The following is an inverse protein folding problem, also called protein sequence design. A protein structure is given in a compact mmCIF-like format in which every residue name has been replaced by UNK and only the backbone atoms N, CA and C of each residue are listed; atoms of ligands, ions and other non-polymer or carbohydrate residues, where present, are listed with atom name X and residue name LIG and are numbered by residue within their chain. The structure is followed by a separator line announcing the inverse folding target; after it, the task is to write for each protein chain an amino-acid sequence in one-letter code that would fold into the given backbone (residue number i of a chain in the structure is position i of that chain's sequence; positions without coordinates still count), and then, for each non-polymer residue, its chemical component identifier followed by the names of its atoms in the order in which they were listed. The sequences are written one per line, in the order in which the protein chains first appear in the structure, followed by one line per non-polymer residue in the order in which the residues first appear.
data_IF_649252785552
#
_entry.id   IF_649252785552
#
_cell.length_a   1.000
_cell.length_b   1.000
_cell.length_c   1.000
_cell.angle_alpha   90.00
_cell.angle_beta   90.00
_cell.angle_gamma   90.00
#
_symmetry.space_group_name_H-M   'P 1'
#
loop_
_entity.id
_entity.type
_entity.pdbx_description
1 polymer ?
#
# COMPACT_ATOMS: atom_id res chain seq x y z
N UNK A 1 70.82 -24.52 10.12
CA UNK A 1 71.23 -25.66 10.89
C UNK A 1 70.32 -26.87 11.14
N UNK A 2 70.05 -27.75 10.76
CA UNK A 2 68.51 -28.71 10.94
C UNK A 2 68.64 -29.57 12.44
N UNK A 3 67.99 -29.37 12.90
CA UNK A 3 67.47 -30.70 14.31
C UNK A 3 67.26 -32.10 13.38
N UNK A 4 68.52 -32.83 13.49
CA UNK A 4 67.86 -34.13 12.63
C UNK A 4 66.91 -34.98 12.90
N UNK A 5 66.41 -35.05 14.20
CA UNK A 5 65.00 -34.91 15.11
C UNK A 5 63.76 -34.67 14.94
N UNK A 6 63.77 -33.29 14.65
CA UNK A 6 62.34 -32.32 14.59
C UNK A 6 62.11 -31.80 13.38
N UNK A 7 63.50 -31.58 12.76
CA UNK A 7 63.60 -30.97 11.26
C UNK A 7 63.59 -29.57 11.37
N UNK A 8 63.19 -28.80 12.31
CA UNK A 8 63.64 -27.27 12.72
C UNK A 8 64.95 -27.03 12.37
N UNK A 9 64.57 -25.79 11.87
CA UNK A 9 66.05 -24.92 11.53
C UNK A 9 66.43 -24.12 12.66
N UNK A 10 67.63 -23.64 12.88
CA UNK A 10 67.97 -23.18 13.71
C UNK A 10 69.21 -22.27 12.96
N UNK A 11 69.06 -20.90 13.54
CA UNK A 11 70.04 -19.39 13.28
C UNK A 11 71.49 -19.96 13.80
N UNK A 12 71.92 -20.46 14.50
CA UNK A 12 73.20 -21.01 15.53
C UNK A 12 73.61 -22.46 15.56
N UNK A 13 74.87 -22.54 16.17
CA UNK A 13 74.57 -24.19 16.26
C UNK A 13 74.26 -24.12 17.60
N UNK A 14 75.00 -22.91 18.86
CA UNK A 14 74.35 -23.25 20.42
C UNK A 14 73.37 -23.57 20.15
N UNK A 15 72.63 -22.52 19.29
CA UNK A 15 70.61 -22.46 19.54
C UNK A 15 70.23 -24.10 19.23
N UNK A 16 70.86 -24.52 18.21
CA UNK A 16 70.87 -26.04 17.90
C UNK A 16 71.03 -26.95 18.85
N UNK A 17 71.88 -27.18 19.66
CA UNK A 17 72.98 -27.80 20.51
C UNK A 17 71.48 -27.76 22.19
N UNK A 18 71.31 -26.59 22.00
CA UNK A 18 70.37 -26.33 23.20
C UNK A 18 69.38 -26.50 23.39
N UNK A 19 68.70 -26.68 22.01
CA UNK A 19 67.08 -26.92 21.45
C UNK A 19 67.04 -28.71 21.57
N UNK A 20 68.36 -29.11 21.29
CA UNK A 20 68.78 -30.93 21.24
C UNK A 20 68.46 -31.41 22.50
N UNK A 21 68.87 -30.63 23.27
CA UNK A 21 69.33 -30.72 24.73
C UNK A 21 68.15 -30.89 25.47
N UNK A 22 67.43 -29.65 25.36
CA UNK A 22 65.97 -29.21 26.42
C UNK A 22 64.58 -29.57 25.40
N UNK A 23 64.68 -29.66 24.18
CA UNK A 23 63.51 -30.04 23.68
C UNK A 23 63.09 -31.21 23.70
N UNK A 24 61.93 -31.82 25.00
CA UNK A 24 61.32 -32.84 24.86
C UNK A 24 61.03 -34.02 23.89
N UNK A 25 60.39 -33.60 22.83
CA UNK A 25 59.83 -33.86 21.72
C UNK A 25 61.41 -34.56 20.80
N UNK A 26 62.30 -34.06 20.74
CA UNK A 26 63.38 -34.33 20.21
C UNK A 26 64.52 -35.11 21.47
N UNK A 27 64.07 -34.98 22.80
CA UNK A 27 64.61 -36.45 23.82
C UNK A 27 64.18 -37.71 23.15
N UNK A 28 62.86 -37.42 23.75
CA UNK A 28 61.38 -38.55 23.41
C UNK A 28 61.97 -39.60 22.04
N UNK A 29 62.23 -38.77 20.92
CA UNK A 29 63.01 -39.53 19.73
C UNK A 29 64.33 -39.78 20.23
N UNK A 30 65.26 -39.61 20.66
CA UNK A 30 66.45 -39.81 21.50
C UNK A 30 66.19 -41.34 21.85
N UNK A 31 65.20 -41.75 22.26
CA UNK A 31 65.41 -42.76 23.51
C UNK A 31 65.73 -42.30 24.74
N UNK A 32 65.42 -40.83 25.33
CA UNK A 32 66.46 -40.31 26.82
C UNK A 32 65.35 -40.19 27.31
N UNK A 33 63.81 -39.66 26.97
CA UNK A 33 62.74 -39.96 28.09
C UNK A 33 61.59 -41.03 27.65
N UNK A 34 60.87 -41.75 28.21
CA UNK A 34 59.66 -42.54 27.83
C UNK A 34 58.56 -41.65 27.84
N UNK A 35 57.62 -41.79 26.66
CA UNK A 35 56.72 -41.60 26.24
C UNK A 35 55.09 -41.56 27.23
N UNK A 36 55.62 -41.88 28.38
CA UNK A 36 54.43 -42.32 29.31
C UNK A 36 54.08 -41.17 29.84
N UNK A 37 52.78 -40.85 30.08
CA UNK A 37 51.74 -39.61 29.56
C UNK A 37 52.20 -38.10 29.59
N UNK A 38 52.02 -37.61 27.95
CA UNK A 38 51.48 -36.25 27.63
C UNK A 38 50.76 -36.27 26.78
N UNK A 39 49.58 -35.78 27.32
CA UNK A 39 48.53 -35.02 26.37
C UNK A 39 49.09 -34.19 24.72
N UNK A 40 48.31 -34.96 23.55
CA UNK A 40 48.69 -33.81 22.66
C UNK A 40 48.43 -32.50 22.54
N UNK A 41 49.63 -32.09 22.50
CA UNK A 41 49.38 -30.03 23.25
C UNK A 41 48.67 -29.86 21.86
N UNK A 42 47.23 -29.20 21.21
CA UNK A 42 46.38 -28.48 20.16
C UNK A 42 47.37 -27.57 19.78
N UNK A 43 47.86 -27.89 18.93
CA UNK A 43 48.64 -26.99 17.66
C UNK A 43 47.56 -25.46 17.79
N UNK A 44 47.92 -24.26 18.43
CA UNK A 44 47.38 -22.87 18.06
C UNK A 44 48.24 -22.39 17.04
N UNK A 45 47.18 -22.36 16.06
CA UNK A 45 47.52 -21.67 14.20
C UNK A 45 46.65 -20.39 14.73
N UNK A 46 47.73 -19.42 13.96
CA UNK A 46 47.58 -18.05 13.76
C UNK A 46 46.31 -18.03 12.50
N UNK A 47 45.16 -17.82 12.31
CA UNK A 47 43.84 -17.35 11.33
C UNK A 47 44.74 -16.48 9.81
N UNK A 48 45.32 -15.95 9.88
CA UNK A 48 45.78 -14.77 9.68
C UNK A 48 47.38 -14.76 8.93
N UNK A 49 48.31 -16.01 9.19
CA UNK A 49 49.65 -16.08 8.94
C UNK A 49 49.99 -17.86 8.97
N UNK A 50 51.06 -18.39 8.71
CA UNK A 50 51.03 -19.78 8.87
C UNK A 50 51.81 -20.03 10.07
N UNK A 51 52.06 -19.56 11.12
CA UNK A 51 52.58 -19.17 12.43
C UNK A 51 52.21 -20.13 13.43
N UNK A 52 52.38 -21.34 14.17
CA UNK A 52 51.92 -22.01 15.13
C UNK A 52 52.92 -22.15 15.69
N UNK A 53 51.89 -22.20 17.11
CA UNK A 53 52.16 -21.36 18.12
C UNK A 53 52.07 -22.77 19.46
N UNK A 54 53.23 -23.06 20.29
CA UNK A 54 52.72 -23.77 21.60
C UNK A 54 51.88 -23.76 22.54
N UNK A 55 50.93 -22.45 22.44
CA UNK A 55 50.55 -22.03 24.17
C UNK A 55 49.59 -21.31 23.58
N UNK A 56 48.20 -21.24 23.95
CA UNK A 56 47.29 -20.13 23.32
C UNK A 56 47.75 -18.80 23.74
N UNK A 57 48.14 -18.50 25.19
CA UNK A 57 48.56 -17.09 25.30
C UNK A 57 49.89 -16.71 24.59
N UNK A 58 50.62 -17.24 23.87
CA UNK A 58 51.71 -17.05 22.65
C UNK A 58 50.47 -16.97 21.27
N UNK A 59 50.02 -17.26 20.75
CA UNK A 59 48.90 -17.10 19.76
C UNK A 59 48.06 -15.79 20.10
N UNK A 60 47.69 -15.10 21.63
CA UNK A 60 47.07 -13.78 21.71
C UNK A 60 48.38 -12.89 21.72
N UNK A 61 49.31 -12.98 21.93
CA UNK A 61 50.63 -12.20 21.84
C UNK A 61 50.61 -11.65 20.65
N UNK A 62 51.00 -12.84 19.74
CA UNK A 62 51.38 -13.30 18.64
C UNK A 62 50.20 -12.54 17.22
N UNK A 63 48.59 -12.30 17.70
CA UNK A 63 47.34 -11.70 17.22
C UNK A 63 47.51 -10.09 17.37
N UNK A 64 48.06 -9.62 18.68
CA UNK A 64 48.32 -8.54 19.03
C UNK A 64 49.58 -7.84 17.58
N UNK A 65 50.77 -8.50 17.34
CA UNK A 65 51.66 -8.10 16.24
C UNK A 65 51.72 -8.55 15.47
N UNK A 66 50.33 -9.16 14.78
CA UNK A 66 50.16 -10.22 13.61
C UNK A 66 50.62 -9.17 12.32
N UNK A 67 51.59 -8.69 11.41
CA UNK A 67 51.67 -7.83 10.42
C UNK A 67 50.79 -8.04 9.31
N UNK A 68 50.50 -9.60 9.09
CA UNK A 68 49.48 -10.29 8.35
C UNK A 68 47.86 -9.74 8.13
N UNK A 69 47.82 -9.80 9.80
CA UNK A 69 46.29 -9.43 10.01
C UNK A 69 45.59 -7.69 10.06
N UNK A 70 47.18 -7.15 10.59
CA UNK A 70 46.91 -5.65 9.94
C UNK A 70 47.34 -5.63 8.70
N UNK A 71 47.85 -5.43 8.00
CA UNK A 71 47.66 -5.11 6.41
C UNK A 71 46.32 -6.23 5.89
N UNK A 72 46.19 -6.65 6.20
CA UNK A 72 44.34 -7.33 6.05
C UNK A 72 43.55 -6.26 6.57
N UNK A 73 43.94 -5.89 7.66
CA UNK A 73 42.33 -4.50 8.45
C UNK A 73 42.44 -3.54 7.50
N UNK A 74 44.02 -3.19 7.91
CA UNK A 74 44.24 -1.76 6.65
C UNK A 74 44.03 -1.84 5.46
N UNK A 75 43.60 -2.71 4.43
CA UNK A 75 43.13 -2.53 3.02
C UNK A 75 41.40 -2.69 3.57
N UNK A 76 41.15 -3.77 4.12
CA UNK A 76 39.95 -3.27 4.87
C UNK A 76 39.47 -2.07 5.19
N UNK A 77 40.13 -1.30 6.03
CA UNK A 77 39.58 0.19 6.46
C UNK A 77 39.51 1.33 5.27
N UNK A 78 40.52 1.03 4.45
CA UNK A 78 40.51 1.94 3.37
C UNK A 78 39.79 1.27 1.86
N UNK A 79 39.10 0.71 2.00
CA UNK A 79 38.22 0.22 0.85
C UNK A 79 36.92 0.92 1.21
N UNK A 80 36.83 0.54 2.93
CA UNK A 80 35.10 0.85 3.53
C UNK A 80 35.56 2.50 3.26
N UNK A 81 36.66 2.95 3.28
CA UNK A 81 37.22 4.62 3.59
C UNK A 81 37.06 5.14 1.88
N UNK A 82 36.94 4.32 0.89
CA UNK A 82 36.32 5.13 -0.15
C UNK A 82 35.35 5.00 -0.18
N UNK A 83 34.61 3.12 -0.10
CA UNK A 83 33.14 3.06 -0.19
C UNK A 83 32.34 4.18 0.59
N UNK A 84 32.52 4.90 1.96
CA UNK A 84 32.22 6.07 1.99
C UNK A 84 32.26 7.25 1.50
N UNK A 85 33.29 7.51 1.06
CA UNK A 85 33.74 8.99 -0.20
C UNK A 85 32.58 8.87 -1.46
N UNK A 86 32.30 7.79 -2.02
CA UNK A 86 31.45 7.59 -2.96
C UNK A 86 29.71 7.84 -2.63
N UNK A 87 29.96 6.98 -1.14
CA UNK A 87 28.02 7.24 -0.74
C UNK A 87 27.70 8.78 -0.40
N UNK A 88 29.39 9.22 0.23
CA UNK A 88 29.07 11.14 0.37
C UNK A 88 28.75 11.64 -0.86
N UNK A 89 28.83 11.43 -2.21
CA UNK A 89 28.92 12.09 -3.37
C UNK A 89 27.74 11.88 -3.86
N UNK A 90 27.21 10.42 -3.94
CA UNK A 90 26.31 9.56 -4.23
C UNK A 90 24.46 10.78 -3.46
N UNK A 91 24.50 10.90 -1.70
CA UNK A 91 23.80 11.37 -1.26
C UNK A 91 23.94 12.74 -1.90
N UNK A 92 24.85 13.97 -1.66
CA UNK A 92 24.98 14.82 -2.10
C UNK A 92 24.17 15.35 -3.67
N UNK A 93 24.56 14.43 -4.60
CA UNK A 93 23.46 14.39 -5.85
C UNK A 93 22.43 14.34 -5.73
N UNK A 94 21.67 13.30 -4.52
CA UNK A 94 20.72 13.16 -4.75
C UNK A 94 19.63 14.19 -4.22
N UNK A 95 20.47 14.87 -3.09
CA UNK A 95 19.92 15.99 -2.56
C UNK A 95 19.61 16.89 -3.12
N UNK A 96 20.95 17.33 -4.09
CA UNK A 96 20.02 18.15 -5.04
C UNK A 96 19.37 18.11 -6.38
N UNK A 97 19.31 16.20 -6.56
CA UNK A 97 17.99 16.42 -7.30
C UNK A 97 16.58 16.52 -6.37
N UNK A 98 16.50 16.86 -5.04
CA UNK A 98 15.29 16.52 -4.27
C UNK A 98 14.82 17.96 -4.17
N UNK A 99 16.13 18.55 -4.28
CA UNK A 99 16.16 20.21 -4.16
C UNK A 99 15.39 21.27 -5.60
N UNK A 100 16.21 20.79 -6.54
CA UNK A 100 15.44 20.97 -8.33
C UNK A 100 14.78 20.54 -8.14
N UNK A 101 13.52 19.14 -7.92
CA UNK A 101 12.37 18.42 -7.88
C UNK A 101 11.55 19.30 -7.07
N UNK A 102 11.96 19.52 -6.23
CA UNK A 102 10.97 20.95 -5.15
C UNK A 102 10.62 22.39 -5.42
N UNK A 103 11.55 22.91 -6.23
CA UNK A 103 11.51 24.39 -6.80
C UNK A 103 10.66 23.70 -8.10
N UNK A 104 10.72 23.05 -8.64
CA UNK A 104 10.27 22.43 -9.49
C UNK A 104 8.34 22.77 -9.34
N UNK A 105 8.34 21.99 -8.63
CA UNK A 105 6.82 22.21 -7.73
C UNK A 105 6.64 23.04 -7.38
N UNK A 106 7.04 23.84 -6.78
CA UNK A 106 6.75 24.89 -6.32
C UNK A 106 6.46 26.39 -7.15
N UNK A 107 7.20 26.02 -8.08
CA UNK A 107 6.66 26.89 -9.21
C UNK A 107 5.79 26.46 -10.33
N UNK A 108 5.69 25.22 -10.31
CA UNK A 108 3.95 24.47 -10.90
C UNK A 108 2.29 25.12 -9.84
N UNK A 109 3.01 25.12 -8.42
CA UNK A 109 1.84 25.13 -7.46
C UNK A 109 1.69 27.39 -7.79
N UNK A 110 2.92 28.01 -7.70
CA UNK A 110 2.71 28.86 -7.84
C UNK A 110 1.66 29.51 -9.30
N UNK A 111 1.89 28.66 -10.28
CA UNK A 111 1.69 29.33 -11.65
C UNK A 111 -0.13 29.03 -11.61
N UNK A 112 -0.59 27.33 -11.05
CA UNK A 112 -1.62 27.36 -10.64
C UNK A 112 -2.57 28.38 -10.11
N UNK A 113 -1.89 28.67 -9.10
CA UNK A 113 -2.69 29.62 -7.91
C UNK A 113 -2.94 30.94 -8.85
N UNK A 114 -1.71 31.54 -10.10
CA UNK A 114 -2.21 32.58 -10.78
C UNK A 114 -3.44 32.43 -11.67
N UNK A 115 -3.37 31.44 -12.46
CA UNK A 115 -4.45 30.60 -13.01
C UNK A 115 -6.00 30.73 -12.20
N UNK A 116 -5.75 30.37 -10.83
CA UNK A 116 -7.15 30.49 -10.18
C UNK A 116 -7.59 31.78 -9.84
N UNK A 117 -6.81 32.34 -9.70
CA UNK A 117 -7.25 33.92 -9.30
C UNK A 117 -7.97 34.48 -10.66
N UNK A 118 -6.76 34.44 -11.97
CA UNK A 118 -7.41 35.09 -13.28
C UNK A 118 -8.87 34.20 -13.36
N UNK A 119 -9.46 33.04 -13.45
CA UNK A 119 -10.69 32.36 -13.80
C UNK A 119 -11.62 32.87 -12.77
N UNK A 120 -11.39 33.06 -11.51
CA UNK A 120 -12.13 34.14 -10.32
C UNK A 120 -12.54 35.44 -10.38
N UNK A 121 -11.48 36.11 -10.86
CA UNK A 121 -11.67 37.38 -11.58
C UNK A 121 -12.62 37.46 -12.90
N UNK A 122 -12.56 36.39 -13.48
CA UNK A 122 -13.15 36.07 -14.67
C UNK A 122 -14.61 35.47 -14.35
N UNK A 123 -15.02 35.03 -13.33
CA UNK A 123 -16.20 34.46 -12.60
C UNK A 123 -16.72 35.71 -12.03
N UNK A 124 -16.34 36.64 -11.56
CA UNK A 124 -16.79 37.72 -10.93
C UNK A 124 -17.54 38.85 -12.15
N UNK A 125 -16.52 38.83 -12.87
CA UNK A 125 -16.85 39.84 -13.92
C UNK A 125 -18.15 39.60 -15.17
N UNK A 126 -18.35 37.63 -14.69
CA UNK A 126 -19.42 37.64 -15.42
C UNK A 126 -20.80 37.66 -14.58
N UNK A 127 -20.83 37.27 -13.55
CA UNK A 127 -21.57 37.77 -12.32
C UNK A 127 -21.88 38.87 -12.50
N UNK A 128 -21.24 39.76 -12.44
CA UNK A 128 -21.44 41.46 -12.54
C UNK A 128 -22.12 41.83 -14.13
N UNK A 129 -22.25 41.10 -14.75
CA UNK A 129 -23.59 41.54 -16.50
C UNK A 129 -24.60 41.57 -15.90
N UNK A 130 -25.52 42.30 -16.44
CA UNK A 130 -26.83 42.20 -16.30
C UNK A 130 -27.65 41.29 -16.96
N UNK A 131 -28.72 40.37 -15.61
CA UNK A 131 -29.58 39.26 -16.90
C UNK A 131 -30.19 39.65 -17.54
N UNK A 132 -30.29 39.95 -18.75
CA UNK A 132 -31.41 40.22 -19.78
C UNK A 132 -32.15 38.66 -19.99
N UNK A 133 -33.33 38.24 -19.45
CA UNK A 133 -34.30 37.08 -19.58
C UNK A 133 -35.09 37.17 -20.28
N UNK A 134 -34.17 36.85 -21.96
CA UNK A 134 -34.93 36.57 -22.79
C UNK A 134 -35.38 35.24 -22.87
N UNK A 135 -36.93 35.17 -22.41
CA UNK A 135 -37.49 33.62 -22.67
C UNK A 135 -37.43 33.42 -24.52
N UNK A 136 -37.00 32.06 -24.79
CA UNK A 136 -37.29 31.07 -25.81
C UNK A 136 -35.97 30.61 -26.05
N UNK A 137 -35.77 29.17 -26.36
CA UNK A 137 -35.87 28.07 -26.75
C UNK A 137 -35.42 26.52 -25.80
N UNK A 138 -36.38 26.16 -26.15
CA UNK A 138 -36.47 24.52 -25.81
C UNK A 138 -35.51 23.90 -26.69
N UNK A 139 -34.76 23.44 -25.96
CA UNK A 139 -34.03 22.56 -26.47
C UNK A 139 -34.42 20.76 -26.08
N UNK A 140 -35.25 20.28 -26.91
CA UNK A 140 -35.62 18.94 -26.60
C UNK A 140 -34.67 18.35 -27.45
N UNK A 141 -34.13 16.99 -26.75
CA UNK A 141 -33.38 16.24 -27.01
C UNK A 141 -34.26 14.83 -26.99
N UNK A 142 -34.65 14.50 -28.77
CA UNK A 142 -35.44 13.46 -28.67
C UNK A 142 -35.11 12.04 -28.27
N UNK A 143 -34.92 11.02 -27.24
CA UNK A 143 -34.72 9.73 -26.89
C UNK A 143 -35.45 9.00 -27.26
N UNK A 144 -35.04 8.63 -29.08
CA UNK A 144 -35.02 7.52 -29.92
C UNK A 144 -34.48 6.10 -28.79
N UNK A 145 -35.50 5.56 -27.79
CA UNK A 145 -35.55 3.85 -27.86
C UNK A 145 -36.03 3.27 -28.62
N UNK A 146 -35.20 2.24 -29.72
CA UNK A 146 -35.33 1.21 -30.30
C UNK A 146 -35.06 -0.42 -29.69
N UNK A 147 -35.19 -0.26 -28.12
CA UNK A 147 -33.92 -1.78 -28.08
C UNK A 147 -35.09 -2.98 -29.15
N UNK A 148 -33.97 -3.73 -29.93
CA UNK A 148 -34.38 -4.66 -30.76
C UNK A 148 -34.18 -6.21 -30.13
N UNK A 149 -35.45 -7.24 -29.90
CA UNK A 149 -34.85 -7.91 -29.17
C UNK A 149 -34.32 -9.19 -30.02
N UNK A 150 -32.73 -9.25 -29.30
CA UNK A 150 -32.32 -11.10 -30.07
C UNK A 150 -31.27 -10.34 -28.96
N UNK A 151 -30.65 -12.18 -28.42
CA UNK A 151 -29.86 -12.30 -27.81
C UNK A 151 -30.16 -12.48 -25.99
N UNK A 152 -31.26 -13.27 -25.52
CA UNK A 152 -31.43 -13.35 -24.32
C UNK A 152 -31.53 -14.98 -25.07
N UNK A 153 -30.16 -15.86 -25.09
CA UNK A 153 -30.04 -17.21 -24.87
C UNK A 153 -28.24 -17.31 -24.99
N UNK A 154 -27.50 -17.90 -23.78
CA UNK A 154 -26.87 -19.03 -23.63
C UNK A 154 -25.59 -18.87 -22.19
N UNK A 155 -26.37 -18.45 -21.09
CA UNK A 155 -25.59 -19.26 -20.16
C UNK A 155 -25.82 -20.61 -20.63
N UNK A 156 -24.80 -21.18 -21.05
CA UNK A 156 -24.58 -22.68 -21.23
C UNK A 156 -23.01 -22.90 -20.12
N UNK A 157 -23.26 -23.41 -19.18
CA UNK A 157 -22.28 -23.92 -18.47
C UNK A 157 -21.32 -24.96 -19.29
N UNK A 158 -20.22 -24.46 -19.70
CA UNK A 158 -19.16 -24.84 -19.87
C UNK A 158 -18.22 -26.01 -18.90
N UNK A 159 -18.69 -27.24 -18.33
CA UNK A 159 -17.67 -28.27 -18.39
C UNK A 159 -17.37 -28.79 -19.75
N UNK A 160 -15.74 -28.52 -19.69
CA UNK A 160 -15.17 -29.03 -21.02
C UNK A 160 -13.77 -28.78 -20.25
N UNK A 161 -13.63 -30.24 -19.82
CA UNK A 161 -11.87 -30.79 -19.73
C UNK A 161 -11.41 -31.00 -20.77
N UNK A 162 -11.20 -30.01 -21.69
CA UNK A 162 -10.21 -29.98 -22.65
C UNK A 162 -9.08 -29.34 -22.36
N UNK A 163 -8.06 -30.09 -22.33
CA UNK A 163 -6.68 -30.03 -21.80
C UNK A 163 -5.96 -28.84 -22.98
N UNK A 164 -6.42 -27.60 -22.59
CA UNK A 164 -5.92 -26.38 -23.41
C UNK A 164 -4.42 -25.94 -23.07
N UNK A 165 -3.67 -26.35 -24.51
CA UNK A 165 -2.19 -26.68 -24.92
C UNK A 165 -2.22 -25.01 -25.46
N UNK A 166 -1.27 -24.42 -24.10
CA UNK A 166 -0.90 -23.39 -25.04
C UNK A 166 -0.09 -22.95 -25.96
N UNK A 167 -0.24 -22.43 -27.32
CA UNK A 167 0.64 -22.71 -28.14
C UNK A 167 1.95 -21.44 -27.91
N UNK A 168 3.26 -21.93 -28.54
CA UNK A 168 4.29 -20.79 -28.47
C UNK A 168 4.31 -19.44 -29.11
N UNK A 169 4.69 -18.97 -28.09
CA UNK A 169 4.32 -17.13 -28.43
C UNK A 169 5.77 -17.10 -29.17
N UNK A 170 5.77 -16.50 -30.75
CA UNK A 170 6.87 -16.30 -31.50
C UNK A 170 7.35 -14.41 -31.22
N UNK A 171 8.53 -14.16 -30.47
CA UNK A 171 9.02 -13.09 -30.66
C UNK A 171 9.95 -12.90 -31.69
N UNK A 172 10.27 -11.34 -31.97
CA UNK A 172 11.01 -10.85 -33.18
C UNK A 172 12.15 -11.48 -32.72
N UNK A 173 12.70 -11.86 -34.11
CA UNK A 173 13.67 -13.02 -34.79
C UNK A 173 14.11 -14.63 -34.42
N UNK A 174 12.30 -15.05 -34.81
CA UNK A 174 12.35 -16.44 -35.10
C UNK A 174 11.95 -17.42 -33.49
N UNK A 175 12.26 -16.31 -32.59
CA UNK A 175 12.57 -17.28 -31.73
C UNK A 175 10.87 -17.29 -30.79
N UNK A 176 10.95 -18.88 -30.42
CA UNK A 176 9.47 -19.15 -29.86
C UNK A 176 9.80 -19.27 -28.28
N UNK A 177 8.17 -18.38 -27.63
CA UNK A 177 8.69 -19.06 -25.93
C UNK A 177 7.58 -19.56 -25.45
N UNK A 178 7.99 -20.91 -25.04
CA UNK A 178 7.56 -22.03 -25.03
C UNK A 178 6.70 -22.34 -23.29
N UNK A 179 5.91 -22.57 -23.45
CA UNK A 179 4.97 -22.92 -21.95
C UNK A 179 4.30 -24.35 -21.54
N UNK A 180 4.53 -24.75 -20.88
CA UNK A 180 4.18 -25.94 -20.12
C UNK A 180 2.91 -25.94 -20.00
N UNK A 181 2.10 -27.43 -19.72
CA UNK A 181 0.73 -27.41 -18.73
C UNK A 181 0.39 -26.91 -17.92
N UNK A 182 1.51 -27.45 -16.68
CA UNK A 182 1.94 -26.53 -15.34
C UNK A 182 1.84 -25.36 -15.60
N UNK A 183 1.47 -24.45 -16.49
CA UNK A 183 2.20 -22.78 -16.71
C UNK A 183 2.76 -22.38 -16.65
N UNK A 184 4.04 -23.02 -16.51
CA UNK A 184 5.58 -22.57 -16.72
C UNK A 184 5.94 -22.24 -17.66
N UNK A 185 6.63 -21.17 -18.00
CA UNK A 185 6.98 -20.20 -19.10
C UNK A 185 8.69 -20.40 -19.21
N UNK A 186 9.39 -21.02 -20.14
CA UNK A 186 10.72 -21.01 -20.49
C UNK A 186 11.08 -19.51 -20.57
N UNK A 187 11.98 -19.01 -19.78
CA UNK A 187 12.60 -17.99 -20.15
C UNK A 187 13.81 -17.82 -20.76
N UNK A 188 14.50 -18.87 -20.86
CA UNK A 188 15.89 -18.98 -21.68
C UNK A 188 15.96 -18.50 -22.60
N UNK A 189 14.76 -18.40 -23.83
CA UNK A 189 14.57 -18.44 -25.14
C UNK A 189 13.82 -16.69 -25.23
N UNK A 190 12.99 -16.12 -23.87
CA UNK A 190 12.67 -14.58 -23.53
C UNK A 190 13.81 -14.14 -23.40
N UNK A 191 14.71 -14.69 -22.58
CA UNK A 191 16.16 -13.37 -22.11
C UNK A 191 16.99 -13.68 -24.01
N UNK A 192 17.14 -14.77 -24.15
CA UNK A 192 18.19 -14.71 -25.56
C UNK A 192 17.36 -13.64 -26.39
N UNK A 193 15.90 -13.61 -26.50
CA UNK A 193 15.19 -12.76 -27.56
C UNK A 193 15.24 -11.12 -26.86
N UNK A 194 15.80 -10.83 -25.71
CA UNK A 194 16.34 -9.69 -25.05
C UNK A 194 17.31 -9.01 -25.10
N UNK A 195 17.95 -10.15 -25.53
CA UNK A 195 19.78 -10.10 -25.26
C UNK A 195 20.21 -9.39 -24.05
N UNK A 196 19.64 -10.81 -23.34
CA UNK A 196 20.28 -10.72 -21.80
C UNK A 196 20.08 -12.06 -21.06
N UNK A 197 20.88 -12.23 -20.24
CA UNK A 197 21.29 -13.64 -19.19
C UNK A 197 20.34 -13.65 -18.34
N UNK A 198 19.87 -14.86 -18.11
CA UNK A 198 18.74 -15.26 -16.87
C UNK A 198 19.87 -15.17 -15.43
N UNK A 199 21.10 -15.55 -15.16
CA UNK A 199 22.08 -14.98 -14.60
C UNK A 199 22.30 -13.94 -13.75
N UNK A 200 22.03 -12.91 -14.76
CA UNK A 200 22.34 -11.10 -14.25
C UNK A 200 20.69 -10.66 -14.19
N UNK A 201 19.72 -11.41 -14.41
CA UNK A 201 18.62 -10.86 -13.50
C UNK A 201 18.21 -11.80 -11.97
N UNK A 202 18.72 -12.82 -11.97
CA UNK A 202 19.08 -13.63 -11.17
C UNK A 202 19.87 -13.02 -9.26
N UNK A 203 20.74 -12.49 -9.82
CA UNK A 203 21.48 -12.05 -9.10
C UNK A 203 21.34 -10.42 -8.20
N UNK A 204 20.21 -10.04 -9.08
CA UNK A 204 20.32 -8.85 -8.62
C UNK A 204 19.40 -8.43 -7.12
N UNK A 205 19.40 -7.66 -6.15
CA UNK A 205 19.06 -7.92 -4.70
C UNK A 205 17.41 -7.44 -5.35
N UNK A 206 16.93 -7.01 -5.97
CA UNK A 206 15.51 -6.53 -6.25
C UNK A 206 14.93 -7.68 -6.35
N UNK A 207 15.76 -8.74 -7.32
CA UNK A 207 14.97 -10.11 -7.28
C UNK A 207 14.91 -10.84 -6.59
N UNK A 208 15.72 -11.15 -5.54
CA UNK A 208 16.14 -12.75 -4.41
C UNK A 208 14.84 -11.59 -3.54
N UNK A 209 14.52 -10.41 -3.25
CA UNK A 209 13.63 -9.72 -2.57
C UNK A 209 11.98 -10.30 -3.19
N UNK A 210 11.64 -9.62 -4.25
CA UNK A 210 10.77 -10.57 -5.09
C UNK A 210 10.47 -11.80 -4.84
N UNK A 211 11.14 -12.86 -5.33
CA UNK A 211 10.89 -14.27 -4.84
C UNK A 211 10.53 -14.68 -3.51
N UNK A 212 11.31 -13.91 -2.45
CA UNK A 212 11.08 -14.48 -1.20
C UNK A 212 9.42 -13.69 -1.20
N UNK A 213 8.63 -12.68 -1.28
CA UNK A 213 7.97 -11.62 -1.46
C UNK A 213 7.09 -12.90 -2.14
N UNK A 214 7.06 -13.28 -3.28
CA UNK A 214 6.48 -14.20 -4.42
C UNK A 214 6.08 -15.40 -3.62
N UNK A 215 7.53 -16.31 -2.96
CA UNK A 215 7.10 -17.92 -2.35
C UNK A 215 5.53 -17.57 -1.36
N UNK A 216 6.33 -16.17 -0.41
CA UNK A 216 4.97 -16.17 0.83
C UNK A 216 3.79 -16.12 0.47
N UNK A 217 3.08 -15.46 -0.82
CA UNK A 217 2.11 -14.81 -1.38
C UNK A 217 1.83 -16.14 -1.74
N UNK A 218 2.22 -17.04 -2.77
CA UNK A 218 1.88 -18.50 -3.50
C UNK A 218 1.69 -19.48 -3.04
N UNK A 219 2.29 -19.38 -1.64
CA UNK A 219 2.30 -20.71 -0.96
C UNK A 219 3.82 -22.09 -1.40
N UNK A 220 4.22 -21.53 -2.27
CA UNK A 220 5.14 -22.11 -3.28
C UNK A 220 6.98 -22.09 -3.05
N UNK A 221 7.53 -23.36 -2.36
CA UNK A 221 9.68 -22.77 -2.08
C UNK A 221 9.62 -22.60 -3.35
N UNK A 222 10.60 -21.51 -3.02
CA UNK A 222 11.47 -20.99 -4.45
C UNK A 222 12.46 -21.64 -5.21
N UNK A 223 12.96 -22.71 -4.74
CA UNK A 223 13.27 -24.05 -5.66
C UNK A 223 11.80 -24.65 -6.66
N UNK A 224 10.62 -24.56 -6.20
CA UNK A 224 9.76 -24.95 -7.40
C UNK A 224 9.29 -23.54 -8.33
N UNK A 225 9.52 -22.28 -7.96
CA UNK A 225 9.26 -21.43 -8.71
C UNK A 225 10.38 -20.96 -10.23
N UNK A 226 11.49 -21.57 -9.85
CA UNK A 226 13.00 -21.65 -10.89
C UNK A 226 12.79 -23.31 -10.55
N UNK A 227 12.67 -23.50 -12.06
CA UNK A 227 13.22 -24.90 -12.35
C UNK A 227 14.12 -25.04 -13.33
N UNK A 228 15.00 -26.00 -13.83
CA UNK A 228 16.62 -26.20 -14.57
C UNK A 228 16.33 -27.44 -14.83
N UNK A 229 16.12 -27.75 -16.18
CA UNK A 229 15.83 -29.00 -17.45
C UNK A 229 17.25 -28.36 -18.42
N UNK A 230 17.58 -29.83 -18.33
CA UNK A 230 18.49 -30.29 -19.22
C UNK A 230 17.86 -31.20 -20.22
N UNK A 231 17.67 -30.79 -21.75
CA UNK A 231 17.18 -31.06 -22.72
C UNK A 231 17.80 -32.25 -22.78
N UNK A 232 17.49 -33.54 -24.00
CA UNK A 232 18.19 -34.30 -24.76
C UNK A 232 19.32 -34.00 -25.33
N UNK A 233 19.38 -32.70 -25.95
CA UNK A 233 20.95 -32.49 -26.52
C UNK A 233 21.77 -31.70 -25.74
N UNK A 234 21.75 -32.10 -24.48
CA UNK A 234 22.81 -31.16 -23.65
C UNK A 234 22.03 -29.75 -23.36
N UNK A 235 21.26 -28.94 -23.98
CA UNK A 235 20.84 -27.29 -23.72
C UNK A 235 20.04 -27.40 -22.24
N UNK A 236 20.27 -26.66 -21.35
CA UNK A 236 19.76 -25.99 -20.65
C UNK A 236 18.74 -24.82 -20.62
N UNK A 237 17.41 -25.25 -19.72
CA UNK A 237 16.51 -24.51 -20.12
C UNK A 237 16.10 -24.22 -18.27
N UNK A 238 16.29 -23.04 -18.46
CA UNK A 238 15.26 -22.56 -17.11
C UNK A 238 13.41 -21.85 -17.26
N UNK A 239 12.79 -22.51 -16.84
CA UNK A 239 11.45 -22.84 -16.83
C UNK A 239 10.75 -22.02 -15.43
N UNK A 240 10.11 -21.07 -15.51
CA UNK A 240 9.43 -20.33 -14.11
C UNK A 240 8.41 -20.42 -14.16
N UNK A 241 8.11 -20.16 -12.78
CA UNK A 241 6.42 -19.49 -12.77
C UNK A 241 5.70 -18.08 -13.40
N UNK A 242 4.62 -18.13 -13.66
CA UNK A 242 4.05 -16.95 -14.62
C UNK A 242 4.38 -15.77 -14.19
N UNK A 243 4.11 -15.47 -12.81
CA UNK A 243 4.59 -14.20 -12.03
C UNK A 243 6.08 -13.97 -12.67
N UNK A 244 7.00 -14.87 -12.00
CA UNK A 244 8.50 -14.66 -12.51
C UNK A 244 8.26 -14.44 -14.10
N UNK A 245 7.86 -14.53 -14.92
CA UNK A 245 8.20 -14.59 -16.18
C UNK A 245 7.98 -13.46 -16.48
N UNK A 246 6.71 -12.73 -15.83
CA UNK A 246 6.07 -11.25 -16.30
C UNK A 246 7.01 -10.59 -15.79
N UNK A 247 7.35 -10.48 -14.50
CA UNK A 247 8.90 -9.92 -13.72
C UNK A 247 10.23 -9.82 -14.56
N UNK A 248 10.96 -10.77 -15.41
CA UNK A 248 11.25 -10.89 -16.40
C UNK A 248 11.62 -10.24 -17.30
N UNK A 249 10.40 -10.18 -17.88
CA UNK A 249 10.03 -9.59 -19.19
C UNK A 249 10.09 -8.26 -18.70
N UNK A 250 9.58 -7.59 -17.59
CA UNK A 250 9.38 -6.09 -17.11
C UNK A 250 10.88 -6.28 -17.45
N UNK A 251 11.82 -6.66 -16.68
CA UNK A 251 13.25 -6.15 -16.42
C UNK A 251 14.37 -6.26 -17.93
N UNK A 252 13.80 -7.07 -18.77
CA UNK A 252 14.42 -7.26 -20.26
C UNK A 252 14.03 -6.42 -21.53
N UNK A 253 12.87 -5.62 -21.16
CA UNK A 253 12.12 -4.71 -21.73
C UNK A 253 11.81 -3.56 -21.22
N UNK A 254 12.24 -2.54 -21.23
CA UNK A 254 11.87 -0.88 -20.68
C UNK A 254 10.29 -0.47 -20.99
N UNK A 255 10.17 -0.86 -22.51
CA UNK A 255 9.10 -0.42 -23.32
C UNK A 255 7.57 -1.68 -22.85
N UNK A 256 8.31 -2.49 -22.27
CA UNK A 256 7.23 -3.51 -21.62
C UNK A 256 6.60 -2.92 -20.67
N UNK A 257 7.64 -2.63 -19.60
CA UNK A 257 7.69 -2.53 -18.47
C UNK A 257 6.91 -0.66 -17.99
N UNK A 258 6.56 -0.28 -19.22
CA UNK A 258 5.98 0.78 -18.94
C UNK A 258 4.28 0.50 -19.63
N UNK A 259 4.17 -0.29 -20.90
CA UNK A 259 3.28 -1.23 -21.02
C UNK A 259 2.37 -1.81 -19.38
N UNK A 260 2.73 -2.62 -18.79
CA UNK A 260 2.56 -3.12 -17.47
C UNK A 260 1.89 -2.02 -16.84
N UNK A 261 2.78 -1.05 -16.10
CA UNK A 261 2.18 0.34 -15.52
C UNK A 261 1.41 0.68 -16.05
N UNK A 262 1.20 1.31 -17.73
CA UNK A 262 -0.26 1.80 -18.10
C UNK A 262 -1.41 0.78 -18.08
N UNK A 263 -0.95 -0.77 -17.97
CA UNK A 263 -2.32 -1.38 -17.94
C UNK A 263 -3.20 -1.70 -16.58
N UNK A 264 -2.16 -1.36 -15.31
CA UNK A 264 -2.15 -0.83 -13.84
C UNK A 264 -3.23 0.29 -13.76
N UNK A 265 -2.25 1.38 -14.50
CA UNK A 265 -3.27 2.70 -14.43
C UNK A 265 -4.69 2.43 -15.07
N UNK A 266 -5.01 1.75 -16.40
CA UNK A 266 -6.50 1.51 -17.24
C UNK A 266 -6.88 0.77 -16.38
N UNK A 267 -7.04 -0.50 -15.35
CA UNK A 267 -7.69 -1.15 -14.18
C UNK A 267 -8.12 -0.02 -13.42
N UNK A 268 -6.78 0.69 -12.85
CA UNK A 268 -7.88 1.71 -11.55
C UNK A 268 -8.67 2.52 -11.70
N UNK A 269 -8.62 2.84 -12.88
CA UNK A 269 -9.30 4.35 -13.91
C UNK A 269 -11.24 3.57 -14.36
N UNK A 270 -11.19 2.19 -14.79
CA UNK A 270 -11.55 2.02 -15.68
C UNK A 270 -12.21 0.67 -15.09
N UNK A 271 -11.68 -0.19 -13.73
CA UNK A 271 -11.97 -1.40 -13.34
C UNK A 271 -11.44 -2.25 -14.79
N UNK A 272 -11.01 -2.61 -15.33
CA UNK A 272 -10.77 -3.82 -16.74
C UNK A 272 -9.96 -2.87 -17.63
N UNK A 273 -9.05 -3.91 -18.07
CA UNK A 273 -8.18 -4.18 -19.18
C UNK A 273 -8.41 -4.63 -20.40
N UNK A 274 -8.64 -4.13 -21.32
CA UNK A 274 -8.79 -4.60 -22.75
C UNK A 274 -6.98 -4.76 -23.67
N UNK A 275 -6.39 -6.21 -23.13
CA UNK A 275 -5.16 -5.86 -24.19
C UNK A 275 -4.92 -5.64 -25.61
N UNK A 276 -6.16 -5.58 -25.86
CA UNK A 276 -6.51 -5.82 -28.07
C UNK A 276 -6.28 -4.14 -27.73
N UNK A 277 -7.05 -3.36 -27.53
CA UNK A 277 -7.68 -2.06 -27.05
C UNK A 277 -6.94 -1.18 -26.18
N UNK A 278 -5.80 -1.30 -25.59
CA UNK A 278 -5.13 -0.36 -24.65
C UNK A 278 -5.21 1.00 -24.44
N UNK A 279 -5.57 1.76 -23.92
CA UNK A 279 -5.89 3.28 -24.11
C UNK A 279 -4.12 3.48 -23.56
N UNK A 280 -3.96 5.33 -24.22
CA UNK A 280 -2.80 5.77 -23.95
C UNK A 280 -3.11 6.10 -22.74
N UNK A 281 -1.56 6.47 -21.84
CA UNK A 281 -1.70 7.26 -20.31
C UNK A 281 -2.38 8.64 -20.64
N UNK A 282 -2.47 9.71 -21.54
CA UNK A 282 -2.84 10.96 -21.81
C UNK A 282 -4.36 10.49 -22.10
N UNK A 283 -5.21 9.65 -23.29
CA UNK A 283 -6.11 9.45 -23.02
C UNK A 283 -6.43 8.80 -21.94
N UNK A 284 -6.28 8.27 -21.30
CA UNK A 284 -6.79 7.72 -19.60
C UNK A 284 -7.28 8.89 -18.55
N UNK A 285 -6.32 9.85 -18.76
CA UNK A 285 -6.45 11.51 -17.99
C UNK A 285 -7.48 12.30 -18.66
N UNK A 286 -7.45 12.31 -20.27
CA UNK A 286 -8.10 13.30 -20.00
C UNK A 286 -9.60 12.61 -20.05
N UNK A 287 -9.96 11.73 -20.15
CA UNK A 287 -11.02 10.76 -19.62
C UNK A 287 -11.77 11.55 -18.25
N UNK A 288 -10.65 10.57 -17.42
CA UNK A 288 -10.86 10.70 -15.64
C UNK A 288 -11.35 12.68 -15.78
N UNK A 289 -10.67 13.64 -16.38
CA UNK A 289 -11.23 14.87 -16.44
C UNK A 289 -12.14 15.15 -16.51
N UNK A 290 -12.96 14.65 -17.92
CA UNK A 290 -13.74 15.11 -18.18
C UNK A 290 -14.92 14.02 -17.96
N UNK A 291 -14.78 13.14 -17.46
CA UNK A 291 -15.40 12.45 -16.02
C UNK A 291 -16.15 13.43 -14.59
N UNK A 292 -15.13 14.01 -13.99
CA UNK A 292 -15.37 14.49 -12.84
C UNK A 292 -15.66 16.03 -13.20
N UNK A 293 -15.75 16.63 -14.57
CA UNK A 293 -15.86 17.49 -14.83
C UNK A 293 -17.59 17.82 -14.80
N UNK A 294 -17.75 15.84 -15.55
CA UNK A 294 -19.86 15.97 -15.85
C UNK A 294 -20.25 15.63 -14.51
N UNK A 295 -19.65 14.75 -13.50
CA UNK A 295 -19.92 14.94 -12.02
C UNK A 295 -20.23 16.33 -11.57
N UNK A 296 -19.33 17.49 -11.57
CA UNK A 296 -19.49 18.10 -10.94
C UNK A 296 -20.20 19.51 -11.74
N UNK A 297 -20.65 18.94 -12.86
CA UNK A 297 -22.08 20.23 -13.80
C UNK A 297 -22.97 19.16 -13.38
N UNK A 298 -23.56 18.32 -13.09
CA UNK A 298 -24.54 16.85 -12.45
C UNK A 298 -24.69 17.39 -11.42
N UNK A 299 -24.02 17.64 -10.64
CA UNK A 299 -23.96 17.95 -9.30
C UNK A 299 -24.90 19.14 -9.48
N UNK A 300 -24.15 20.23 -10.27
CA UNK A 300 -24.75 21.88 -9.88
C UNK A 300 -26.13 21.53 -10.64
N UNK A 301 -25.99 20.66 -11.62
CA UNK A 301 -27.54 21.31 -12.38
C UNK A 301 -29.01 20.72 -11.45
N UNK A 302 -28.41 19.33 -10.87
CA UNK A 302 -29.00 18.27 -10.57
C UNK A 302 -29.46 18.53 -9.36
N UNK A 303 -28.35 18.29 -8.49
CA UNK A 303 -28.70 18.58 -7.13
C UNK A 303 -28.93 19.96 -6.14
N UNK A 304 -30.38 20.29 -6.17
CA UNK A 304 -30.92 21.28 -5.60
C UNK A 304 -30.22 21.72 -4.57
N UNK A 305 -29.46 22.36 -4.53
CA UNK A 305 -29.28 23.03 -2.72
C UNK A 305 -30.81 23.52 -2.25
N UNK A 306 -31.40 22.47 -1.23
CA UNK A 306 -32.56 22.97 -0.63
C UNK A 306 -32.31 23.82 0.49
N UNK A 307 -33.18 25.05 0.30
CA UNK A 307 -32.91 25.65 1.28
C UNK A 307 -32.79 25.20 2.32
N UNK A 308 -32.05 25.60 3.57
CA UNK A 308 -32.51 24.66 5.04
C UNK A 308 -33.76 25.57 5.99
N UNK A 309 -34.22 25.40 6.60
CA UNK A 309 -34.72 26.29 7.37
C UNK A 309 -33.92 26.35 8.73
N UNK A 310 -33.44 27.54 9.12
CA UNK A 310 -32.75 27.89 10.25
C UNK A 310 -33.56 27.60 11.18
N UNK A 311 -33.02 27.46 12.62
CA UNK A 311 -33.62 27.95 14.14
C UNK A 311 -32.49 28.20 15.02
N UNK A 312 -33.30 29.40 15.14
CA UNK A 312 -32.14 30.07 15.45
C UNK A 312 -32.35 30.04 17.54
N UNK A 313 -33.49 28.75 17.70
CA UNK A 313 -33.32 29.18 19.08
C UNK A 313 -32.22 28.20 19.62
N UNK A 314 -31.54 28.20 20.48
CA UNK A 314 -30.90 26.97 21.18
C UNK A 314 -31.58 26.17 22.23
N UNK A 315 -30.86 25.43 22.98
CA UNK A 315 -31.65 24.12 23.97
C UNK A 315 -33.55 24.02 23.66
N UNK A 316 -33.43 23.13 22.43
CA UNK A 316 -34.66 23.05 22.25
C UNK A 316 -35.54 21.79 22.67
N UNK A 317 -36.40 21.20 23.39
CA UNK A 317 -37.61 20.04 23.29
C UNK A 317 -37.98 20.43 21.78
N UNK A 318 -38.53 19.12 20.99
CA UNK A 318 -38.72 19.76 19.59
C UNK A 318 -39.43 17.95 19.53
N UNK A 319 -40.82 18.30 18.55
CA UNK A 319 -41.48 16.97 18.04
C UNK A 319 -41.34 16.75 16.49
N UNK A 320 -41.04 16.03 16.30
CA UNK A 320 -40.71 15.53 14.67
C UNK A 320 -41.62 14.75 14.26
N UNK A 321 -42.59 14.77 12.57
CA UNK A 321 -42.63 13.25 11.88
C UNK A 321 -42.20 13.40 10.83
N UNK A 322 -42.53 12.54 10.16
CA UNK A 322 -42.41 12.02 8.67
C UNK A 322 -43.74 11.79 7.96
N UNK A 323 -44.08 12.35 6.73
CA UNK A 323 -45.14 12.03 6.05
C UNK A 323 -45.88 10.37 6.58
N UNK A 324 -45.20 9.52 6.42
CA UNK A 324 -45.36 8.02 6.94
C UNK A 324 -46.15 8.23 8.08
N UNK A 325 -44.88 8.78 9.09
CA UNK A 325 -45.43 8.44 10.81
C UNK A 325 -46.68 9.39 11.00
N UNK A 326 -47.44 10.82 10.22
CA UNK A 326 -48.09 11.35 10.79
C UNK A 326 -49.88 11.00 10.04
N UNK A 327 -49.56 10.20 9.28
CA UNK A 327 -50.44 9.21 8.85
C UNK A 327 -50.89 7.98 10.37
N UNK A 328 -50.11 7.75 10.73
CA UNK A 328 -50.24 6.46 11.61
C UNK A 328 -50.11 7.29 12.84
N UNK A 329 -50.24 8.11 13.24
CA UNK A 329 -50.24 9.13 14.57
C UNK A 329 -49.00 9.22 15.06
N UNK A 330 -47.92 8.49 14.24
CA UNK A 330 -46.33 8.91 15.21
C UNK A 330 -45.52 10.13 14.98
N UNK A 331 -44.78 10.23 15.97
CA UNK A 331 -44.11 11.25 16.54
C UNK A 331 -43.13 10.97 16.86
N UNK A 332 -41.99 11.62 16.87
CA UNK A 332 -40.63 11.44 17.65
C UNK A 332 -40.09 12.90 18.58
N UNK A 333 -40.39 12.65 19.39
CA UNK A 333 -40.16 13.67 20.64
C UNK A 333 -38.90 13.51 21.03
N UNK A 334 -37.91 14.82 21.29
CA UNK A 334 -36.21 14.45 21.64
C UNK A 334 -36.13 16.07 21.63
N UNK A 335 -34.35 16.04 21.93
CA UNK A 335 -34.13 17.25 22.15
C UNK A 335 -32.86 18.11 21.34
N UNK A 336 -32.45 18.94 21.36
CA UNK A 336 -31.10 19.47 21.15
C UNK A 336 -30.58 20.19 21.00
N UNK A 337 -29.56 20.66 20.90
CA UNK A 337 -28.77 22.51 21.39
C UNK A 337 -28.98 23.12 19.85
N UNK A 338 -28.99 22.52 18.94
CA UNK A 338 -29.28 23.37 17.69
C UNK A 338 -30.58 22.18 16.66
N UNK A 339 -31.10 23.01 16.70
CA UNK A 339 -32.72 21.72 15.99
C UNK A 339 -32.21 22.04 14.32
N UNK A 340 -30.99 22.50 13.73
CA UNK A 340 -30.72 22.88 12.42
C UNK A 340 -29.88 21.68 11.85
N UNK A 341 -28.91 21.45 13.23
CA UNK A 341 -28.03 20.34 13.05
C UNK A 341 -28.28 19.39 13.51
N UNK A 342 -29.36 19.26 14.52
CA UNK A 342 -29.64 17.72 14.66
C UNK A 342 -30.60 17.46 13.53
N UNK A 343 -31.50 17.97 12.76
CA UNK A 343 -31.90 17.67 11.76
C UNK A 343 -30.87 17.44 10.47
N UNK A 344 -30.08 17.76 10.24
CA UNK A 344 -28.72 17.44 9.71
C UNK A 344 -28.71 16.15 9.49
N UNK A 345 -28.67 15.60 10.63
CA UNK A 345 -28.06 13.51 10.58
C UNK A 345 -29.41 12.95 10.43
N UNK A 346 -30.74 13.23 10.53
CA UNK A 346 -31.43 12.20 9.66
C UNK A 346 -31.68 11.92 8.37
N UNK A 347 -31.51 10.82 7.81
CA UNK A 347 -31.21 10.10 6.68
C UNK A 347 -32.37 10.68 4.99
N UNK A 348 -31.94 11.18 4.75
CA UNK A 348 -32.37 11.51 3.88
C UNK A 348 -33.64 10.60 2.78
N UNK A 349 -34.30 9.61 3.03
CA UNK A 349 -35.28 8.92 2.08
C UNK A 349 -36.48 9.48 2.63
N UNK A 350 -36.39 9.65 4.11
CA UNK A 350 -38.17 10.91 4.28
C UNK A 350 -37.52 12.26 5.13
N UNK A 351 -38.15 12.97 4.27
CA UNK A 351 -37.97 14.22 5.22
C UNK A 351 -38.90 14.31 6.45
N UNK A 352 -38.16 15.02 7.38
CA UNK A 352 -38.74 14.90 8.64
C UNK A 352 -38.91 16.37 8.37
N UNK A 353 -40.31 16.63 8.97
CA UNK A 353 -41.30 17.88 9.32
C UNK A 353 -41.26 18.05 10.86
N UNK A 354 -40.90 19.21 11.36
CA UNK A 354 -41.14 19.68 12.59
C UNK A 354 -42.21 20.16 12.95
N UNK A 355 -43.04 19.41 13.61
CA UNK A 355 -43.85 19.56 14.36
C UNK A 355 -44.38 20.98 15.24
N UNK A 356 -43.19 20.76 15.93
CA UNK A 356 -43.28 21.91 16.94
C UNK A 356 -41.58 21.68 17.99
N UNK A 357 -41.57 22.95 18.25
CA UNK A 357 -39.96 23.07 19.09
C UNK A 357 -40.08 24.15 19.91
N UNK A 358 -39.76 24.42 21.13
CA UNK A 358 -39.51 25.54 22.66
C UNK A 358 -38.50 25.19 22.81
N UNK A 359 -37.79 26.60 23.14
CA UNK A 359 -36.52 26.76 24.16
C UNK A 359 -36.40 26.63 25.06
N UNK A 360 -35.56 25.81 25.76
CA UNK A 360 -35.16 26.48 27.41
C UNK A 360 -34.39 27.05 27.87
N UNK A 361 -34.06 27.60 29.04
CA UNK A 361 -33.66 28.28 30.12
C UNK A 361 -31.94 28.12 29.62
N UNK A 362 -32.01 26.98 29.79
CA UNK A 362 -30.51 26.23 29.41
C UNK A 362 -30.35 24.51 29.51
N UNK A 363 -29.50 23.81 28.84
CA UNK A 363 -28.97 22.65 28.43
C UNK A 363 -29.77 21.64 30.02
N UNK A 364 -29.21 22.00 31.49
CA UNK A 364 -29.43 21.30 32.06
C UNK A 364 -31.28 21.15 32.69
N UNK A 365 -31.27 22.68 32.12
CA UNK A 365 -33.20 22.64 32.24
C UNK A 365 -33.83 21.77 31.26
N UNK A 366 -33.17 21.44 29.72
CA UNK A 366 -33.73 21.07 28.39
C UNK A 366 -33.38 19.61 29.16
N UNK A 367 -32.67 18.99 29.48
CA UNK A 367 -32.31 17.65 29.66
C UNK A 367 -33.42 17.05 30.78
N UNK A 368 -33.86 17.97 32.00
CA UNK A 368 -34.59 17.42 32.65
C UNK A 368 -36.10 17.10 32.37
N UNK A 369 -36.20 18.87 31.74
CA UNK A 369 -37.66 18.85 30.89
C UNK A 369 -37.98 17.81 30.21
N UNK A 370 -37.06 17.20 29.11
CA UNK A 370 -36.77 15.68 28.15
C UNK A 370 -37.77 14.42 29.24
N UNK A 371 -36.83 14.33 30.22
CA UNK A 371 -36.86 13.40 31.00
C UNK A 371 -38.30 13.34 31.68
N UNK A 372 -39.10 14.31 32.21
CA UNK A 372 -40.20 14.64 32.86
C UNK A 372 -41.11 14.32 31.76
N UNK A 373 -41.13 15.21 30.77
CA UNK A 373 -42.13 14.94 29.30
C UNK A 373 -41.89 13.29 29.02
N UNK A 374 -40.74 12.89 28.93
CA UNK A 374 -41.09 11.05 28.83
C UNK A 374 -41.61 10.53 29.67
N UNK A 375 -41.37 10.61 31.09
CA UNK A 375 -41.98 10.03 32.18
C UNK A 375 -43.60 10.42 32.24
N UNK A 376 -43.73 11.46 31.54
CA UNK A 376 -45.46 11.83 31.81
C UNK A 376 -46.32 11.02 30.76
N UNK A 377 -45.51 11.25 29.61
CA UNK A 377 -46.00 10.92 28.47
C UNK A 377 -45.70 8.83 28.10
N UNK A 378 -45.24 8.79 29.33
CA UNK A 378 -44.49 7.01 29.00
C UNK A 378 -46.06 5.86 28.55
N UNK A 379 -47.15 6.23 28.93
CA UNK A 379 -48.30 5.65 28.51
C UNK A 379 -48.92 5.73 26.66
N UNK A 380 -48.30 6.66 26.24
CA UNK A 380 -48.27 6.96 24.63
C UNK A 380 -46.87 6.39 23.93
N UNK A 381 -45.94 6.12 24.76
CA UNK A 381 -44.82 5.62 24.39
C UNK A 381 -44.45 4.51 23.23
N UNK A 382 -44.01 4.11 22.53
CA UNK A 382 -43.95 2.95 20.93
C UNK A 382 -43.51 1.88 21.88
N UNK A 383 -42.03 2.39 22.22
CA UNK A 383 -41.06 1.12 23.00
C UNK A 383 -40.26 2.50 24.08
N UNK A 384 -40.36 1.90 25.37
CA UNK A 384 -39.31 2.27 26.27
C UNK A 384 -38.25 2.71 26.46
N UNK A 385 -37.68 2.36 25.29
CA UNK A 385 -35.88 2.62 24.30
C UNK A 385 -35.82 3.19 23.27
N UNK A 386 -37.43 3.86 22.64
CA UNK A 386 -37.07 4.87 21.64
C UNK A 386 -38.25 6.16 22.10
N UNK A 387 -37.47 7.02 21.41
CA UNK A 387 -38.17 8.53 21.10
C UNK A 387 -39.43 8.69 20.37
N UNK A 388 -40.23 7.53 20.38
CA UNK A 388 -41.45 7.56 19.70
C UNK A 388 -42.69 7.30 20.57
N UNK A 389 -43.65 7.81 20.17
CA UNK A 389 -44.67 8.42 20.86
C UNK A 389 -46.27 8.39 19.61
N UNK A 390 -47.10 7.63 20.32
CA UNK A 390 -48.44 7.25 19.47
C UNK A 390 -49.19 7.98 19.70
N UNK A 391 -50.14 8.85 19.20
CA UNK A 391 -51.21 9.75 19.26
C UNK A 391 -52.28 8.56 19.54
N UNK A 392 -53.14 8.90 20.39
CA UNK A 392 -54.11 8.09 20.36
C UNK A 392 -55.35 8.36 19.61
N UNK A 393 -55.81 7.52 19.53
CA UNK A 393 -57.31 7.47 18.59
C UNK A 393 -58.33 8.83 19.28
N UNK A 394 -58.84 9.84 18.21
CA UNK A 394 -59.24 10.95 18.70
C UNK A 394 -58.91 12.36 19.33
N UNK A 395 -57.84 11.76 19.72
CA UNK A 395 -56.90 13.17 20.17
C UNK A 395 -56.31 13.96 19.39
N UNK A 396 -55.77 14.96 19.21
CA UNK A 396 -54.84 15.94 18.65
C UNK A 396 -53.25 15.93 19.44
N UNK A 397 -52.68 16.32 18.55
CA UNK A 397 -50.79 16.69 18.98
C UNK A 397 -50.80 17.62 19.79
N UNK A 398 -51.73 18.53 19.65
CA UNK A 398 -51.90 19.42 20.94
C UNK A 398 -51.79 18.35 22.53
N UNK A 399 -51.71 17.05 22.93
CA UNK A 399 -51.97 16.18 23.81
C UNK A 399 -50.60 16.44 24.28
N UNK A 400 -49.56 15.96 22.91
CA UNK A 400 -47.81 16.68 23.42
C UNK A 400 -47.64 17.87 23.85
N UNK A 401 -47.87 18.48 22.65
CA UNK A 401 -47.38 20.16 23.12
C UNK A 401 -47.83 20.58 24.53
N UNK A 402 -49.22 20.26 24.73
CA UNK A 402 -49.39 20.97 25.95
C UNK A 402 -48.63 20.21 27.15
N UNK A 403 -48.15 19.11 27.68
CA UNK A 403 -47.32 18.26 28.42
C UNK A 403 -45.52 19.40 27.91
N UNK A 404 -45.42 19.01 26.91
CA UNK A 404 -44.23 19.96 26.85
C UNK A 404 -44.07 21.43 27.36
N UNK A 405 -45.18 22.31 26.48
CA UNK A 405 -45.38 23.40 27.45
C UNK A 405 -45.63 23.78 28.84
N UNK A 406 -46.66 22.80 29.69
CA UNK A 406 -46.82 22.38 31.10
C UNK A 406 -44.70 22.12 31.67
N UNK A 407 -44.20 21.48 31.32
CA UNK A 407 -43.12 21.01 31.84
C UNK A 407 -42.16 22.23 31.88
N UNK A 408 -41.89 22.82 30.60
CA UNK A 408 -40.71 24.02 30.18
C UNK A 408 -41.74 25.13 31.29
N UNK A 409 -42.82 25.21 31.48
CA UNK A 409 -42.95 26.59 32.10
C UNK A 409 -42.90 26.21 33.85
N UNK A 410 -42.57 24.71 34.29
CA UNK A 410 -41.60 24.40 35.86
C UNK A 410 -40.42 25.40 35.76
N UNK A 411 -39.63 25.34 34.54
CA UNK A 411 -38.11 25.67 34.31
C UNK A 411 -38.16 27.62 34.62
N UNK A 412 -39.47 28.17 33.64
CA UNK A 412 -39.49 29.61 33.20
C UNK A 412 -39.72 30.29 34.21
N UNK A 413 -40.29 30.09 35.24
CA UNK A 413 -40.23 31.18 36.92
C UNK A 413 -41.10 32.54 36.21
N UNK A 414 -41.76 32.13 35.49
CA UNK A 414 -42.91 33.10 35.15
C UNK A 414 -44.52 33.09 35.80
#
# INVERSE_FOLDING_TARGET
MECEYCKKNFKTTSNLNYHQKTAKYCLIKRGIIKEENYVILEDYNCEHCDKRLTTKASLDRHLESCNLKFEKIYKEINKLKNDNLTLFSQKSNYERQLQEQQSNYERQIQEQKIQIKELQDTIASIAAQPKNVTTNNEFVIELNQTETPEDKENLTEYNNEEEYQLSPLVVGNGITIDSREDGYIDVTNLCKAGGKEFKDWNRLDRTRTFLQVLKSTVGIPTVELIQYITGGNGERHTWVHPQVAINIAQWISPEFDVKVSGWIYEVMLTGKVDIKNTKSYRELRAANKDKELKIQYLTKKYVKRQPRLQYDVPNVIYILTTLTHKLEGRYILGKAENLTNRLSVYNKTDEHEVVYYIGCPDENSMKLAEQMVFHNLEKYREQANRERFILPDGENINLFINEINRTIKFFTKE
#
